data_IF_156781581453
#
_entry.id   IF_156781581453
#
_cell.length_a   1.000
_cell.length_b   1.000
_cell.length_c   1.000
_cell.angle_alpha   90.00
_cell.angle_beta   90.00
_cell.angle_gamma   90.00
#
_symmetry.space_group_name_H-M   'P 1'
#
loop_
_entity.id
_entity.type
_entity.pdbx_description
1 polymer ?
#
# COMPACT_ATOMS: atom_id res chain seq x y z
N UNK A 1 -50.05 -26.61 -34.47
CA UNK A 1 -50.01 -25.60 -33.41
C UNK A 1 -49.02 -25.56 -32.21
N UNK A 2 -47.95 -24.60 -32.62
CA UNK A 2 -46.82 -24.06 -32.00
C UNK A 2 -47.29 -23.34 -30.42
N UNK A 3 -47.09 -23.69 -29.36
CA UNK A 3 -47.51 -23.12 -28.19
C UNK A 3 -45.65 -22.14 -28.10
N UNK A 4 -45.87 -20.79 -27.85
CA UNK A 4 -45.04 -19.85 -27.51
C UNK A 4 -44.98 -19.89 -25.91
N UNK A 5 -43.67 -20.43 -25.73
CA UNK A 5 -43.60 -20.08 -24.18
C UNK A 5 -42.72 -18.89 -23.79
N UNK A 6 -43.26 -17.88 -22.88
CA UNK A 6 -42.69 -16.63 -22.46
C UNK A 6 -41.79 -17.29 -21.33
N UNK A 7 -40.54 -16.49 -21.94
CA UNK A 7 -39.16 -16.96 -21.20
C UNK A 7 -39.45 -15.67 -19.69
N UNK A 8 -39.52 -16.00 -18.82
CA UNK A 8 -39.49 -15.12 -17.31
C UNK A 8 -37.97 -14.41 -17.43
N UNK A 9 -38.53 -13.01 -17.36
CA UNK A 9 -37.53 -11.88 -18.05
C UNK A 9 -37.02 -11.08 -16.69
N UNK A 10 -37.26 -11.95 -15.39
CA UNK A 10 -37.35 -11.25 -13.60
C UNK A 10 -36.03 -11.42 -13.35
N UNK A 11 -34.75 -12.45 -13.47
CA UNK A 11 -33.87 -12.22 -13.01
C UNK A 11 -32.67 -11.98 -13.50
N UNK A 12 -32.73 -11.27 -14.63
CA UNK A 12 -31.35 -10.82 -15.60
C UNK A 12 -30.79 -9.85 -15.43
N UNK A 13 -31.21 -8.73 -14.56
CA UNK A 13 -30.34 -7.42 -14.39
C UNK A 13 -29.72 -7.79 -13.30
N UNK A 14 -30.30 -8.37 -11.97
CA UNK A 14 -29.07 -8.99 -11.04
C UNK A 14 -28.09 -10.05 -11.15
N UNK A 15 -28.07 -10.66 -12.19
CA UNK A 15 -26.84 -11.14 -12.67
C UNK A 15 -26.08 -10.69 -13.54
N UNK A 16 -26.34 -9.52 -14.37
CA UNK A 16 -25.21 -8.68 -15.38
C UNK A 16 -24.58 -7.60 -14.14
N UNK A 17 -25.22 -7.22 -13.08
CA UNK A 17 -24.74 -6.50 -11.74
C UNK A 17 -23.60 -6.64 -11.33
N UNK A 18 -24.15 -8.41 -10.91
CA UNK A 18 -23.26 -9.14 -10.20
C UNK A 18 -21.56 -9.44 -10.72
N UNK A 19 -21.98 -9.89 -12.07
CA UNK A 19 -20.78 -10.21 -13.17
C UNK A 19 -20.03 -8.74 -13.64
N UNK A 20 -20.62 -7.52 -13.75
CA UNK A 20 -20.01 -6.10 -14.00
C UNK A 20 -19.20 -5.93 -12.24
N UNK A 21 -19.83 -6.00 -10.97
CA UNK A 21 -18.77 -5.79 -10.24
C UNK A 21 -17.85 -7.00 -9.71
N UNK A 22 -17.67 -8.00 -10.08
CA UNK A 22 -16.87 -9.03 -10.45
C UNK A 22 -15.81 -9.37 -11.11
N UNK A 23 -16.21 -8.56 -12.52
CA UNK A 23 -14.93 -8.11 -13.93
C UNK A 23 -14.41 -6.36 -13.04
N UNK A 24 -14.68 -5.83 -12.70
CA UNK A 24 -14.31 -4.64 -11.98
C UNK A 24 -13.26 -4.70 -10.98
N UNK A 25 -13.62 -5.86 -9.75
CA UNK A 25 -13.08 -6.45 -8.89
C UNK A 25 -11.58 -6.95 -9.45
N UNK A 26 -11.91 -7.66 -10.71
CA UNK A 26 -10.92 -8.56 -10.61
C UNK A 26 -9.59 -7.70 -11.53
N UNK A 27 -10.37 -7.07 -12.70
CA UNK A 27 -9.60 -5.89 -13.40
C UNK A 27 -8.87 -5.18 -12.30
N UNK A 28 -9.29 -4.44 -10.96
CA UNK A 28 -8.47 -3.85 -10.59
C UNK A 28 -6.98 -4.14 -9.72
N UNK A 29 -7.78 -5.50 -8.99
CA UNK A 29 -6.75 -6.31 -7.86
C UNK A 29 -5.33 -6.53 -9.52
N UNK A 30 -6.02 -6.85 -10.17
CA UNK A 30 -4.78 -7.68 -11.55
C UNK A 30 -4.10 -6.40 -11.79
N UNK A 31 -4.60 -5.03 -12.37
CA UNK A 31 -4.01 -4.00 -12.54
C UNK A 31 -2.91 -3.31 -11.22
N UNK A 32 -3.17 -3.40 -10.10
CA UNK A 32 -2.22 -3.19 -9.07
C UNK A 32 -1.11 -4.29 -8.66
N UNK A 33 -1.51 -5.29 -9.22
CA UNK A 33 -0.51 -6.31 -8.91
C UNK A 33 0.73 -6.10 -10.40
N UNK A 34 -0.21 -5.97 -11.59
CA UNK A 34 0.68 -6.04 -12.22
C UNK A 34 1.96 -4.63 -12.62
N UNK A 35 1.07 -3.52 -11.90
CA UNK A 35 1.93 -2.22 -11.84
C UNK A 35 3.15 -2.43 -11.03
N UNK A 36 2.95 -3.18 -9.55
CA UNK A 36 3.96 -3.45 -9.09
C UNK A 36 4.63 -3.88 -9.18
N UNK A 37 4.81 -5.22 -10.39
CA UNK A 37 6.12 -5.55 -10.72
C UNK A 37 6.88 -4.50 -12.02
N UNK A 38 6.46 -3.77 -12.41
CA UNK A 38 6.72 -3.13 -13.64
C UNK A 38 7.29 -1.82 -12.79
N UNK A 39 7.29 -1.45 -11.74
CA UNK A 39 8.27 -1.09 -10.73
C UNK A 39 10.11 -1.47 -10.61
N UNK A 40 10.02 -2.77 -10.73
CA UNK A 40 11.27 -3.56 -10.71
C UNK A 40 11.27 -3.91 -12.18
N UNK A 41 10.54 -3.78 -13.41
CA UNK A 41 11.21 -4.22 -15.06
C UNK A 41 11.19 -2.99 -15.44
N UNK A 42 12.44 -2.33 -15.36
CA UNK A 42 13.18 -1.20 -16.30
C UNK A 42 11.72 -1.05 -17.93
N UNK A 43 11.73 0.57 -17.96
CA UNK A 43 11.52 0.72 -19.04
C UNK A 43 12.13 1.42 -20.73
N UNK A 44 12.32 0.65 -21.21
CA UNK A 44 12.92 1.31 -22.23
C UNK A 44 12.03 1.60 -23.63
N UNK A 45 12.05 2.78 -23.13
CA UNK A 45 11.70 3.93 -24.27
C UNK A 45 12.72 5.06 -24.83
N UNK A 46 13.39 4.29 -25.68
CA UNK A 46 13.57 4.65 -27.01
C UNK A 46 13.10 5.81 -27.57
N UNK A 47 13.14 7.22 -27.89
CA UNK A 47 12.95 8.40 -28.35
C UNK A 47 13.68 9.60 -27.65
N UNK A 48 14.68 9.99 -29.27
CA UNK A 48 15.29 10.64 -29.14
C UNK A 48 16.12 12.25 -28.48
N UNK A 49 17.13 12.16 -28.21
CA UNK A 49 18.08 12.82 -28.50
C UNK A 49 17.60 14.84 -28.14
N UNK A 50 18.34 14.96 -26.88
CA UNK A 50 18.11 16.84 -26.41
C UNK A 50 19.20 16.25 -25.19
N UNK A 51 20.34 17.68 -25.85
CA UNK A 51 21.07 17.87 -24.94
C UNK A 51 21.06 18.34 -23.02
N UNK A 52 21.46 17.24 -22.39
CA UNK A 52 21.75 17.40 -20.52
C UNK A 52 22.36 16.59 -19.99
N UNK A 53 23.29 16.25 -19.58
CA UNK A 53 23.50 15.54 -18.49
C UNK A 53 22.81 16.11 -16.99
N UNK A 54 21.74 15.41 -17.00
CA UNK A 54 21.03 15.74 -15.58
C UNK A 54 22.19 14.65 -14.89
N UNK A 55 22.47 15.05 -13.62
CA UNK A 55 22.89 14.46 -12.92
C UNK A 55 22.13 13.46 -12.41
N UNK A 56 22.37 11.71 -11.91
CA UNK A 56 21.17 11.34 -11.90
C UNK A 56 21.02 10.95 -9.88
N UNK A 57 21.50 12.15 -9.45
CA UNK A 57 20.89 12.86 -8.34
C UNK A 57 19.11 12.56 -8.26
N UNK A 58 18.49 11.90 -8.00
CA UNK A 58 16.85 11.80 -8.11
C UNK A 58 16.69 13.19 -6.57
N UNK A 59 16.42 14.38 -7.17
CA UNK A 59 15.98 15.60 -6.23
C UNK A 59 15.21 14.83 -5.09
N UNK A 60 15.52 14.27 -4.09
CA UNK A 60 14.63 13.80 -2.85
C UNK A 60 14.45 15.34 -2.30
N UNK A 61 13.62 15.36 -2.16
CA UNK A 61 12.81 16.42 -1.02
C UNK A 61 13.16 15.99 0.06
N UNK A 62 13.64 16.30 0.85
CA UNK A 62 14.26 15.76 2.53
C UNK A 62 12.98 16.10 3.13
N UNK A 63 11.63 15.15 2.78
CA UNK A 63 10.77 16.03 3.99
C UNK A 63 10.98 15.51 5.69
N UNK A 64 12.08 14.92 6.15
CA UNK A 64 12.33 14.58 7.49
C UNK A 64 13.10 15.64 7.98
N UNK A 65 12.04 16.57 8.80
CA UNK A 65 13.79 17.20 9.69
C UNK A 65 13.55 16.65 10.34
N UNK A 66 15.51 16.48 10.60
CA UNK A 66 16.29 16.24 11.44
C UNK A 66 15.97 16.62 13.57
N UNK A 67 15.32 18.13 12.93
CA UNK A 67 15.06 18.73 14.69
C UNK A 67 13.60 17.68 15.07
N UNK A 68 12.63 17.22 14.64
CA UNK A 68 11.87 16.52 14.71
C UNK A 68 12.49 15.05 16.16
N UNK A 69 13.26 14.42 15.51
CA UNK A 69 13.96 13.18 16.20
C UNK A 69 14.76 13.02 17.76
N UNK A 70 14.85 14.87 18.18
CA UNK A 70 15.37 15.14 18.96
C UNK A 70 14.48 15.48 20.25
N UNK A 71 13.44 16.28 19.53
CA UNK A 71 12.54 16.77 20.13
C UNK A 71 11.52 16.28 21.27
N UNK A 72 11.75 16.33 22.71
CA UNK A 72 11.36 15.24 24.21
C UNK A 72 10.23 14.94 23.96
N UNK A 73 9.33 16.38 23.13
CA UNK A 73 7.40 15.63 22.85
C UNK A 73 7.54 14.39 21.86
N UNK A 74 8.29 14.53 21.02
CA UNK A 74 8.12 13.52 19.81
C UNK A 74 8.79 12.18 20.84
N UNK A 75 9.51 12.03 21.41
CA UNK A 75 10.50 10.67 21.91
C UNK A 75 9.41 10.38 22.80
N UNK A 76 8.75 10.99 23.68
CA UNK A 76 7.86 10.52 24.74
C UNK A 76 6.77 9.95 23.91
N UNK A 77 5.69 10.36 23.23
CA UNK A 77 4.96 10.17 21.95
C UNK A 77 5.03 8.69 21.55
N UNK A 78 5.91 9.09 21.06
CA UNK A 78 6.90 7.31 20.45
C UNK A 78 6.76 6.11 21.70
N UNK A 79 7.28 7.10 22.85
CA UNK A 79 7.26 6.05 24.18
C UNK A 79 5.79 5.15 24.11
N UNK A 80 5.05 5.59 24.00
CA UNK A 80 3.74 5.31 24.46
C UNK A 80 3.19 4.33 23.26
N UNK A 81 3.83 4.48 21.81
CA UNK A 81 3.56 3.97 21.04
C UNK A 81 4.30 2.79 20.90
N UNK A 82 5.32 2.57 21.39
CA UNK A 82 6.41 1.27 21.75
C UNK A 82 5.75 0.74 23.02
N UNK A 83 5.30 1.25 24.02
CA UNK A 83 4.65 0.34 25.14
C UNK A 83 3.14 -0.02 24.64
N UNK A 84 2.16 0.46 23.84
CA UNK A 84 0.71 0.15 23.49
C UNK A 84 1.44 -1.15 22.65
N UNK A 85 1.96 -1.21 21.63
CA UNK A 85 3.04 -2.68 20.78
C UNK A 85 3.49 -3.25 22.22
N UNK A 86 4.01 -3.38 22.85
CA UNK A 86 4.31 -4.43 23.77
C UNK A 86 3.46 -4.80 24.44
N UNK A 87 2.36 -4.00 25.04
CA UNK A 87 0.93 -4.59 25.75
C UNK A 87 0.41 -5.75 24.91
N UNK A 88 0.20 -4.80 23.48
CA UNK A 88 -0.10 -6.18 22.45
C UNK A 88 0.29 -7.37 22.16
N UNK A 89 2.03 -7.41 22.11
CA UNK A 89 2.39 -8.51 22.11
C UNK A 89 2.77 -9.41 23.66
N UNK A 90 2.16 -8.88 24.46
CA UNK A 90 1.93 -9.56 25.72
C UNK A 90 0.71 -10.28 25.93
N UNK A 91 -0.82 -9.57 25.77
CA UNK A 91 -1.68 -10.16 25.34
C UNK A 91 -2.48 -11.05 23.97
N UNK A 92 -1.74 -10.52 23.18
CA UNK A 92 -2.27 -10.93 21.95
C UNK A 92 -1.31 -11.75 21.01
N UNK A 93 -0.12 -12.22 21.98
CA UNK A 93 1.19 -12.54 21.24
C UNK A 93 1.42 -12.43 19.66
N UNK A 94 1.11 -11.13 19.50
CA UNK A 94 1.15 -10.68 17.86
C UNK A 94 2.27 -9.65 18.26
N UNK A 95 3.01 -9.66 16.58
CA UNK A 95 3.90 -8.37 16.18
C UNK A 95 4.64 -8.15 18.02
N UNK A 96 5.22 -9.55 18.66
CA UNK A 96 6.20 -9.55 19.44
C UNK A 96 8.13 -9.07 18.82
N UNK A 97 7.78 -9.40 17.73
CA UNK A 97 9.47 -8.81 17.20
C UNK A 97 9.53 -7.54 16.82
N UNK A 98 7.88 -6.76 15.98
CA UNK A 98 8.15 -5.49 15.78
C UNK A 98 7.95 -4.72 16.63
N UNK A 99 7.66 -4.97 18.36
CA UNK A 99 7.20 -4.56 19.43
C UNK A 99 9.07 -3.98 20.05
N UNK A 100 9.80 -5.40 19.94
CA UNK A 100 11.16 -5.66 20.47
C UNK A 100 12.20 -4.73 19.52
N UNK A 101 11.95 -4.66 18.06
CA UNK A 101 12.94 -4.02 17.05
C UNK A 101 12.30 -1.88 17.36
N UNK A 102 10.83 -1.52 17.85
CA UNK A 102 10.99 -0.10 17.89
C UNK A 102 11.23 -0.09 19.31
N UNK A 103 11.15 -1.34 20.27
CA UNK A 103 12.22 -0.25 21.79
C UNK A 103 13.47 -0.70 21.23
N UNK A 104 14.22 -0.68 20.43
CA UNK A 104 15.80 -0.70 20.14
C UNK A 104 15.59 0.46 19.63
N UNK A 105 15.00 0.96 18.22
CA UNK A 105 15.11 1.54 17.68
C UNK A 105 14.56 3.42 18.71
N UNK A 106 13.83 3.39 19.65
CA UNK A 106 13.53 4.38 20.45
C UNK A 106 14.89 4.87 21.39
N UNK A 107 16.14 3.30 22.13
CA UNK A 107 16.83 3.13 22.70
C UNK A 107 18.09 3.87 21.93
N UNK A 108 18.26 3.69 20.58
CA UNK A 108 18.91 4.38 19.71
C UNK A 108 19.29 5.76 19.56
N UNK A 109 18.03 6.32 19.75
CA UNK A 109 17.52 7.63 19.50
C UNK A 109 17.90 8.92 20.81
N UNK A 110 17.88 8.01 21.97
CA UNK A 110 18.41 8.36 23.25
C UNK A 110 19.33 8.82 23.64
#
# INVERSE_FOLDING_TARGET
MKVNQPIPRAGRPWIIGFLIVVGAAVIFYAGIFLGRQQTVSEQPRTRALGIARASPKPLVRNVYSPSIISDPYFLDEQRKLVEALERSCQFQRQNCETARKARAALNALK
#
